data_IF_452606653208
#
_entry.id   IF_452606653208
#
_cell.length_a   1.000
_cell.length_b   1.000
_cell.length_c   1.000
_cell.angle_alpha   90.00
_cell.angle_beta   90.00
_cell.angle_gamma   90.00
#
_symmetry.space_group_name_H-M   'P 1'
#
loop_
_entity.id
_entity.type
_entity.pdbx_description
1 polymer ?
#
# COMPACT_ATOMS: atom_id res chain seq x y z
N UNK A 1 2.54 -0.76 55.25
CA UNK A 1 3.29 -0.60 54.24
C UNK A 1 3.39 -1.36 52.50
N UNK A 2 2.08 -1.04 52.03
CA UNK A 2 2.54 -1.69 50.74
C UNK A 2 2.33 -0.50 49.83
N UNK A 3 3.98 -0.85 48.72
CA UNK A 3 3.83 0.22 48.26
C UNK A 3 4.14 -0.20 46.75
N UNK A 4 2.60 -0.09 46.46
CA UNK A 4 2.18 0.04 44.66
C UNK A 4 3.25 0.59 43.93
N UNK A 5 4.07 -0.22 43.62
CA UNK A 5 4.49 0.26 42.39
C UNK A 5 3.45 0.42 41.21
N UNK A 6 3.04 1.63 40.95
CA UNK A 6 1.93 2.16 39.37
C UNK A 6 3.21 1.63 38.06
N UNK A 7 2.73 0.74 37.28
CA UNK A 7 3.51 0.57 36.29
C UNK A 7 3.55 1.78 35.13
N UNK A 8 4.59 2.06 35.27
CA UNK A 8 5.10 3.47 34.47
C UNK A 8 4.03 3.21 32.87
N UNK A 9 3.22 4.30 33.20
CA UNK A 9 2.43 4.48 31.59
C UNK A 9 3.14 3.93 30.34
N UNK A 10 4.24 4.87 30.71
CA UNK A 10 5.03 4.56 29.16
C UNK A 10 5.51 3.53 28.53
N UNK A 11 5.49 2.62 29.18
CA UNK A 11 5.33 1.03 28.35
C UNK A 11 4.40 0.24 27.47
N UNK A 12 3.37 0.74 27.65
CA UNK A 12 2.28 0.50 27.45
C UNK A 12 1.43 1.42 25.64
N UNK A 13 2.05 2.50 25.59
CA UNK A 13 2.36 3.29 24.16
C UNK A 13 3.22 2.46 23.09
N UNK A 14 2.58 2.65 22.12
CA UNK A 14 3.39 2.54 20.81
C UNK A 14 4.16 3.57 20.82
N UNK A 15 5.55 3.26 20.94
CA UNK A 15 6.29 4.21 20.43
C UNK A 15 6.45 4.44 18.68
N UNK A 16 7.00 5.81 18.87
CA UNK A 16 6.90 6.67 17.50
C UNK A 16 7.38 5.94 16.20
N UNK A 17 8.64 5.60 16.86
CA UNK A 17 9.22 4.51 15.91
C UNK A 17 8.72 3.44 15.70
N UNK A 18 8.12 2.32 16.74
CA UNK A 18 7.64 1.10 15.91
C UNK A 18 6.06 1.86 14.94
N UNK A 19 5.58 2.55 15.24
CA UNK A 19 4.61 3.52 13.98
C UNK A 19 5.13 3.92 13.01
N UNK A 20 6.63 4.66 12.59
CA UNK A 20 6.99 4.72 11.62
C UNK A 20 7.23 3.82 10.87
N UNK A 21 8.26 2.85 11.90
CA UNK A 21 8.58 1.59 10.67
C UNK A 21 7.81 0.43 10.14
N UNK A 22 6.15 0.59 11.06
CA UNK A 22 4.63 0.11 10.70
C UNK A 22 4.50 0.51 9.34
N UNK A 23 4.49 2.03 9.46
CA UNK A 23 3.95 2.92 8.16
C UNK A 23 4.98 2.81 7.33
N UNK A 24 5.78 2.23 7.14
CA UNK A 24 7.42 2.71 6.33
C UNK A 24 6.78 1.03 5.24
N UNK A 25 6.64 0.43 6.32
CA UNK A 25 6.51 -1.45 5.88
C UNK A 25 5.05 -1.15 4.93
N UNK A 26 4.09 -0.55 5.52
CA UNK A 26 3.20 -0.92 4.92
C UNK A 26 3.09 0.44 3.96
N UNK A 27 3.33 1.06 3.57
CA UNK A 27 4.03 1.71 2.37
C UNK A 27 4.70 1.10 1.49
N UNK A 28 5.29 0.20 1.63
CA UNK A 28 5.61 -0.63 0.32
C UNK A 28 5.36 -0.88 -0.58
N UNK A 29 4.34 -1.39 -1.16
CA UNK A 29 3.19 -1.57 -1.95
C UNK A 29 2.86 -0.64 -2.63
N UNK A 30 2.30 0.52 -2.09
CA UNK A 30 2.41 1.87 -2.71
C UNK A 30 3.24 2.38 -3.01
N UNK A 31 4.69 2.17 -2.36
CA UNK A 31 5.74 2.71 -3.59
C UNK A 31 6.35 1.48 -4.73
N UNK A 32 5.90 0.62 -4.80
CA UNK A 32 6.24 -0.28 -5.61
C UNK A 32 5.22 -0.07 -7.00
N UNK A 33 4.22 0.13 -6.23
CA UNK A 33 3.13 0.00 -7.56
C UNK A 33 3.46 1.53 -8.03
N UNK A 34 4.08 2.65 -7.15
CA UNK A 34 3.80 4.06 -7.66
C UNK A 34 5.12 4.14 -8.58
N UNK A 35 6.03 3.12 -8.35
CA UNK A 35 7.04 3.43 -9.23
C UNK A 35 7.36 2.53 -10.22
N UNK A 36 6.37 1.81 -10.82
CA UNK A 36 5.39 1.03 -12.21
C UNK A 36 4.15 1.84 -12.65
N UNK A 37 4.24 2.81 -12.14
CA UNK A 37 3.54 4.32 -12.75
C UNK A 37 3.77 5.14 -13.46
N UNK A 38 5.15 5.27 -12.66
CA UNK A 38 6.23 6.30 -12.75
C UNK A 38 7.36 5.72 -14.31
N UNK A 39 7.27 4.36 -14.05
CA UNK A 39 8.18 3.83 -15.62
C UNK A 39 7.09 4.13 -16.78
N UNK A 40 5.72 4.08 -16.57
CA UNK A 40 4.98 4.59 -17.80
C UNK A 40 4.91 6.01 -18.22
N UNK A 41 4.99 7.53 -17.58
CA UNK A 41 5.28 8.46 -17.71
C UNK A 41 6.45 8.71 -17.72
N UNK A 42 6.15 9.53 -19.41
CA UNK A 42 7.58 10.10 -19.77
C UNK A 42 7.90 11.36 -19.32
N UNK A 43 7.02 12.49 -18.76
CA UNK A 43 6.99 14.02 -18.24
C UNK A 43 6.44 13.93 -17.08
N UNK A 44 6.16 13.62 -15.74
CA UNK A 44 5.25 13.56 -14.51
C UNK A 44 5.79 14.99 -14.28
N UNK A 45 4.40 15.75 -14.31
CA UNK A 45 4.06 17.15 -13.88
C UNK A 45 4.08 17.21 -12.26
N UNK A 46 4.59 18.35 -11.61
CA UNK A 46 4.26 18.11 -9.91
C UNK A 46 2.21 17.26 -9.77
N UNK A 47 1.85 17.59 -10.58
CA UNK A 47 0.31 16.80 -10.52
C UNK A 47 -0.17 15.51 -10.37
N UNK A 48 0.99 14.86 -11.04
CA UNK A 48 0.91 13.60 -11.05
C UNK A 48 1.74 13.06 -9.83
N UNK A 49 2.31 14.04 -9.10
CA UNK A 49 2.88 13.54 -7.58
C UNK A 49 2.39 13.90 -6.47
N UNK A 50 1.38 14.67 -6.76
CA UNK A 50 0.23 14.64 -5.35
C UNK A 50 -0.71 13.85 -5.77
N UNK A 51 -1.28 13.63 -7.38
CA UNK A 51 -2.24 12.84 -7.56
C UNK A 51 -1.88 11.32 -7.23
N UNK A 52 -0.76 11.13 -7.21
CA UNK A 52 -0.18 9.46 -6.69
C UNK A 52 -0.20 9.24 -5.23
N UNK A 53 -0.02 10.67 -4.33
CA UNK A 53 0.06 10.64 -3.18
C UNK A 53 -1.09 10.92 -2.50
N UNK A 54 -1.50 11.41 -2.63
CA UNK A 54 -2.87 11.65 -1.95
C UNK A 54 -3.59 10.37 -2.44
N UNK A 55 -4.20 9.65 -3.46
CA UNK A 55 -4.56 8.28 -3.91
C UNK A 55 -4.03 7.68 -2.41
N UNK A 56 -2.80 6.91 -2.66
CA UNK A 56 -2.00 6.17 -1.83
C UNK A 56 -1.90 6.49 -0.69
N UNK A 57 -1.89 7.99 -0.10
CA UNK A 57 -1.07 7.84 0.76
C UNK A 57 -2.80 8.40 1.89
N UNK A 58 -4.17 9.25 0.86
CA UNK A 58 -5.50 8.64 1.57
C UNK A 58 -5.71 7.43 1.50
N UNK A 59 -5.92 6.29 0.83
CA UNK A 59 -6.42 5.22 1.26
C UNK A 59 -5.28 4.38 2.20
N UNK A 60 -4.19 5.14 2.13
CA UNK A 60 -3.45 4.51 3.65
C UNK A 60 -3.54 4.96 4.92
N UNK A 61 -4.60 6.09 5.13
CA UNK A 61 -4.98 6.71 5.99
C UNK A 61 -6.23 5.96 6.37
N UNK A 62 -7.33 5.69 5.06
CA UNK A 62 -8.82 5.81 5.02
C UNK A 62 -9.36 3.83 5.94
N UNK A 63 -8.07 3.44 5.36
CA UNK A 63 -8.53 1.39 5.48
C UNK A 63 -8.41 0.98 6.96
N UNK A 64 -7.34 1.95 7.61
CA UNK A 64 -6.93 1.65 9.09
C UNK A 64 -7.98 2.26 9.76
N UNK A 65 -7.86 3.23 9.05
CA UNK A 65 -9.55 3.96 10.33
C UNK A 65 -11.05 3.33 10.14
N UNK A 66 -11.49 2.83 8.94
CA UNK A 66 -12.32 1.69 8.53
C UNK A 66 -12.03 0.41 9.55
N UNK A 67 -10.73 -0.03 9.18
CA UNK A 67 -10.81 -1.17 10.01
C UNK A 67 -10.80 -1.01 11.45
N UNK A 68 -10.34 0.22 12.03
CA UNK A 68 -10.75 0.34 13.77
C UNK A 68 -11.89 0.61 13.83
N UNK A 69 -13.00 1.10 12.64
CA UNK A 69 -14.59 1.24 13.28
C UNK A 69 -14.93 0.02 13.23
N UNK A 70 -14.74 -0.82 12.32
CA UNK A 70 -15.13 -2.35 11.99
C UNK A 70 -14.17 -3.40 13.23
N UNK A 71 -13.28 -2.98 13.96
CA UNK A 71 -12.58 -3.76 14.64
C UNK A 71 -13.57 -3.81 16.27
N UNK A 72 -13.99 -2.43 16.67
CA UNK A 72 -14.92 -2.38 17.50
C UNK A 72 -16.33 -3.15 17.32
N UNK A 73 -16.66 -2.89 15.83
CA UNK A 73 -17.98 -3.74 15.75
C UNK A 73 -17.65 -5.13 15.53
N UNK A 74 -16.86 -5.46 14.91
CA UNK A 74 -17.03 -6.83 14.32
C UNK A 74 -15.61 -7.99 14.04
N UNK A 75 -15.55 -7.97 15.02
CA UNK A 75 -14.15 -9.41 15.39
C UNK A 75 -14.11 -10.42 14.41
N UNK A 76 -14.56 -11.16 13.94
CA UNK A 76 -14.92 -12.30 13.28
C UNK A 76 -14.92 -12.48 12.30
N UNK A 77 -15.23 -11.29 11.47
CA UNK A 77 -15.62 -11.87 9.88
C UNK A 77 -14.73 -11.49 8.90
N UNK A 78 -13.78 -10.38 9.01
CA UNK A 78 -13.02 -9.81 8.14
C UNK A 78 -11.48 -10.48 7.30
N UNK A 79 -11.23 -11.08 8.14
CA UNK A 79 -9.64 -12.07 7.99
C UNK A 79 -9.95 -12.72 6.88
N UNK A 80 -10.87 -13.60 6.15
CA UNK A 80 -10.82 -14.64 4.98
C UNK A 80 -11.10 -13.86 3.78
N UNK A 81 -11.26 -12.97 3.32
CA UNK A 81 -11.76 -12.28 2.40
C UNK A 81 -10.83 -11.79 1.25
N UNK A 82 -10.28 -10.60 2.23
CA UNK A 82 -8.88 -9.66 1.92
C UNK A 82 -7.59 -10.06 0.81
N UNK A 83 -7.09 -11.15 1.22
CA UNK A 83 -5.84 -11.93 0.29
C UNK A 83 -6.58 -12.23 -0.74
N UNK A 84 -8.00 -12.61 -1.17
CA UNK A 84 -8.23 -13.11 -2.78
C UNK A 84 -8.58 -11.87 -3.41
N UNK A 85 -9.12 -10.92 -2.29
CA UNK A 85 -9.19 -9.70 -3.34
C UNK A 85 -7.84 -9.00 -3.88
N UNK A 86 -6.59 -8.90 -2.77
CA UNK A 86 -5.66 -8.28 -3.41
C UNK A 86 -4.63 -9.24 -3.94
N UNK A 87 -4.95 -10.26 -3.96
CA UNK A 87 -4.74 -11.58 -5.24
C UNK A 87 -4.91 -11.14 -6.30
N UNK A 88 -6.22 -10.86 -6.60
CA UNK A 88 -6.85 -10.35 -8.17
C UNK A 88 -6.72 -9.50 -8.55
N UNK A 89 -6.91 -8.32 -7.52
CA UNK A 89 -6.52 -6.95 -7.96
C UNK A 89 -4.90 -6.56 -8.81
N UNK A 90 -3.96 -7.46 -7.91
CA UNK A 90 -2.10 -7.44 -8.54
C UNK A 90 -1.98 -8.25 -9.51
N UNK A 91 -2.58 -9.36 -9.99
CA UNK A 91 -2.65 -10.10 -11.01
C UNK A 91 -3.28 -9.01 -12.04
N UNK A 92 -4.44 -8.39 -12.35
CA UNK A 92 -5.12 -7.91 -13.03
C UNK A 92 -4.51 -6.67 -13.42
N UNK A 93 -4.17 -6.19 -12.75
CA UNK A 93 -2.51 -4.93 -12.50
C UNK A 93 -1.37 -5.53 -13.25
N UNK A 94 -0.73 -6.04 -12.91
CA UNK A 94 0.58 -6.86 -13.43
C UNK A 94 0.17 -7.69 -14.57
N UNK A 95 -0.85 -8.40 -15.03
CA UNK A 95 -1.26 -8.75 -16.41
C UNK A 95 -1.82 -7.53 -17.46
N UNK A 96 -1.97 -6.83 -17.27
CA UNK A 96 -2.23 -5.50 -18.04
C UNK A 96 -0.84 -4.83 -18.02
N UNK A 97 -0.11 -4.61 -16.88
CA UNK A 97 1.48 -4.00 -17.78
C UNK A 97 2.28 -5.14 -18.31
N UNK A 98 2.50 -6.41 -18.11
CA UNK A 98 2.73 -7.17 -18.86
C UNK A 98 2.48 -7.14 -20.46
N UNK A 99 0.89 -6.70 -20.44
CA UNK A 99 0.28 -6.68 -21.88
C UNK A 99 0.79 -5.68 -22.62
N UNK A 100 1.24 -4.66 -22.30
CA UNK A 100 1.49 -3.07 -21.99
C UNK A 100 3.45 -3.07 -22.89
N UNK A 101 3.84 -3.97 -22.16
CA UNK A 101 4.97 -4.01 -22.30
C UNK A 101 5.54 -5.30 -23.35
N UNK A 102 4.29 -5.97 -23.64
CA UNK A 102 4.17 -6.68 -24.84
C UNK A 102 4.26 -6.23 -26.38
N UNK A 103 3.43 -5.68 -25.99
CA UNK A 103 2.49 -5.16 -27.07
C UNK A 103 3.62 -3.44 -27.80
N UNK A 104 3.80 -3.77 -29.31
CA UNK A 104 4.49 -3.30 -29.93
C UNK A 104 4.47 -1.91 -30.59
N UNK A 105 2.92 -1.83 -30.48
CA UNK A 105 2.39 -0.47 -30.76
C UNK A 105 2.33 0.57 -29.72
N UNK A 106 3.08 1.41 -29.91
CA UNK A 106 3.39 2.58 -28.60
C UNK A 106 2.53 3.19 -28.79
N UNK A 107 1.30 2.80 -28.39
CA UNK A 107 0.30 3.95 -27.82
C UNK A 107 0.56 4.66 -27.01
N UNK A 108 0.80 6.21 -27.04
CA UNK A 108 0.81 7.10 -26.29
C UNK A 108 -0.06 7.45 -25.49
N UNK A 109 -0.64 6.00 -24.69
CA UNK A 109 -1.38 6.02 -23.78
C UNK A 109 -0.45 6.63 -22.33
N UNK A 110 -0.62 7.93 -22.20
CA UNK A 110 -0.24 8.57 -21.34
C UNK A 110 -0.72 7.92 -19.74
N UNK A 111 0.00 7.50 -19.24
CA UNK A 111 -0.41 6.52 -18.12
C UNK A 111 -1.33 7.13 -17.28
N UNK A 112 -2.95 6.72 -17.05
CA UNK A 112 -4.19 6.82 -16.42
C UNK A 112 -4.04 7.23 -15.32
N UNK A 113 -3.97 8.40 -14.67
CA UNK A 113 -4.01 8.70 -13.47
C UNK A 113 -5.63 9.69 -12.96
N UNK A 114 -6.17 8.89 -14.20
CA UNK A 114 -8.28 9.01 -13.84
C UNK A 114 -8.30 8.13 -12.49
N UNK A 115 -9.64 8.35 -11.81
CA UNK A 115 -10.15 7.77 -11.12
C UNK A 115 -10.20 6.08 -11.34
N UNK A 116 -10.97 5.76 -12.60
CA UNK A 116 -11.21 4.24 -12.74
C UNK A 116 -9.24 3.41 -12.95
N UNK A 117 -8.36 4.12 -12.80
CA UNK A 117 -6.70 3.38 -13.29
C UNK A 117 -6.61 3.88 -11.46
N UNK A 118 -6.29 4.57 -10.84
CA UNK A 118 -5.94 5.04 -9.69
C UNK A 118 -6.75 4.15 -8.43
N UNK A 119 -8.18 4.42 -8.26
CA UNK A 119 -9.01 3.62 -7.34
C UNK A 119 -8.44 2.29 -7.33
N UNK A 120 -8.41 1.40 -7.75
CA UNK A 120 -8.57 -0.34 -7.96
C UNK A 120 -6.58 -0.57 -7.32
N UNK A 121 -6.17 0.54 -7.43
CA UNK A 121 -4.31 0.33 -7.34
C UNK A 121 -4.21 0.97 -5.58
N UNK A 122 -5.05 2.29 -5.57
CA UNK A 122 -5.34 2.32 -3.80
C UNK A 122 -5.70 1.25 -2.82
N UNK A 123 -6.84 1.06 -3.82
CA UNK A 123 -7.60 0.02 -2.63
C UNK A 123 -6.52 -1.34 -2.61
N UNK A 124 -6.08 -1.84 -3.56
CA UNK A 124 -5.44 -2.88 -3.81
C UNK A 124 -4.37 -2.85 -2.86
N UNK A 125 -3.23 -1.56 -2.70
CA UNK A 125 -2.25 -1.32 -1.95
C UNK A 125 -2.24 -0.89 -0.08
N UNK A 126 -3.39 -1.16 -0.07
CA UNK A 126 -4.24 -0.53 1.46
C UNK A 126 -4.90 -1.42 2.56
N UNK A 127 -5.41 -2.63 1.76
CA UNK A 127 -5.74 -3.29 2.17
C UNK A 127 -5.00 -4.21 3.56
N UNK A 128 -4.00 -4.37 3.41
CA UNK A 128 -3.57 -4.86 4.93
C UNK A 128 -3.44 -3.50 5.95
N UNK A 129 -3.48 -2.45 5.50
CA UNK A 129 -4.00 -1.35 6.48
C UNK A 129 -5.46 -1.18 6.98
N UNK A 130 -5.94 -2.05 6.77
CA UNK A 130 -7.44 -2.04 6.89
C UNK A 130 -7.24 -3.31 7.91
N UNK A 131 -6.33 -4.64 8.05
CA UNK A 131 -6.09 -5.09 9.04
C UNK A 131 -5.33 -4.64 10.00
N UNK A 132 -4.31 -3.63 9.93
CA UNK A 132 -4.21 -3.14 10.65
C UNK A 132 -4.84 -2.01 12.00
N UNK A 133 -5.38 -1.10 11.22
CA UNK A 133 -6.93 -1.09 11.74
C UNK A 133 -7.78 -1.78 12.66
N UNK A 134 -7.84 -2.99 12.62
CA UNK A 134 -8.54 -3.76 13.46
C UNK A 134 -7.82 -4.53 14.26
N UNK A 135 -6.44 -4.41 14.19
CA UNK A 135 -5.12 -4.57 15.12
C UNK A 135 -5.13 -2.97 16.55
N UNK A 136 -5.32 -2.06 16.19
CA UNK A 136 -5.20 -0.86 16.34
C UNK A 136 -6.54 -0.59 17.49
N UNK A 137 -8.03 -1.47 17.06
CA UNK A 137 -8.71 -1.34 17.58
C UNK A 137 -9.05 -1.99 18.85
N UNK A 138 -7.78 -3.27 18.88
CA UNK A 138 -8.02 -4.15 20.11
C UNK A 138 -6.92 -3.69 21.04
N UNK A 139 -6.14 -2.50 20.25
CA UNK A 139 -4.82 -2.69 21.68
C UNK A 139 -5.07 -0.88 22.49
N UNK A 140 -5.01 -1.51 23.66
CA UNK A 140 -5.21 -0.25 24.20
C UNK A 140 -4.40 1.02 24.18
N UNK A 141 -4.58 2.02 23.95
CA UNK A 141 -3.60 3.29 24.41
C UNK A 141 -3.43 3.66 23.09
N UNK A 142 -3.72 3.56 21.57
CA UNK A 142 -3.64 3.83 20.39
C UNK A 142 -3.96 5.07 19.98
N UNK A 143 -3.15 5.98 19.72
CA UNK A 143 -4.06 7.08 19.34
C UNK A 143 -4.36 6.90 17.78
N UNK A 144 -5.25 6.43 17.28
CA UNK A 144 -5.70 6.19 15.54
C UNK A 144 -5.55 7.24 15.07
N UNK A 145 -5.89 8.61 15.03
CA UNK A 145 -5.45 9.57 14.23
C UNK A 145 -4.60 10.34 14.34
N UNK A 146 -3.56 9.96 14.80
CA UNK A 146 -1.77 9.98 14.90
C UNK A 146 -1.41 9.00 14.15
N UNK A 147 -1.51 7.97 14.43
CA UNK A 147 -1.09 6.22 13.81
C UNK A 147 -1.67 6.98 12.19
N UNK A 148 -2.93 6.93 11.88
CA UNK A 148 -3.49 6.91 10.30
C UNK A 148 -3.00 8.22 9.58
N UNK A 149 -2.46 9.61 10.69
CA UNK A 149 -1.96 10.53 9.85
C UNK A 149 -0.67 10.04 9.59
N UNK A 150 0.14 9.24 10.51
CA UNK A 150 1.41 9.37 10.12
C UNK A 150 1.62 8.53 8.84
N UNK A 151 0.91 7.15 9.00
CA UNK A 151 0.89 6.27 7.97
C UNK A 151 0.60 7.02 6.33
N UNK A 152 -0.16 7.73 6.80
CA UNK A 152 -0.94 8.25 5.49
C UNK A 152 -0.25 9.16 4.85
N UNK A 153 1.07 10.34 5.82
CA UNK A 153 1.82 11.06 5.50
C UNK A 153 3.36 10.54 4.98
N UNK A 154 3.64 9.27 5.60
CA UNK A 154 4.69 9.02 4.61
C UNK A 154 4.55 7.75 3.50
N UNK A 155 3.08 7.09 3.57
CA UNK A 155 2.91 6.27 1.89
C UNK A 155 2.69 7.64 1.20
N UNK A 156 2.10 9.01 1.13
CA UNK A 156 2.54 9.87 0.67
C UNK A 156 3.74 10.34 -0.01
N UNK A 157 5.01 10.44 0.57
CA UNK A 157 6.06 10.66 0.77
C UNK A 157 6.51 9.70 -0.48
N UNK A 158 6.42 8.60 0.11
CA UNK A 158 7.14 7.28 -0.71
C UNK A 158 6.45 7.24 -1.95
N UNK A 159 5.60 7.20 -2.30
CA UNK A 159 4.80 7.10 -3.39
C UNK A 159 5.04 8.01 -4.42
N UNK A 160 5.07 9.04 -3.64
CA UNK A 160 5.49 10.76 -4.71
C UNK A 160 7.34 10.16 -4.63
N UNK A 161 8.09 9.51 -4.07
CA UNK A 161 9.42 9.11 -4.14
C UNK A 161 9.50 7.75 -5.41
N UNK A 162 8.46 7.17 -4.94
CA UNK A 162 8.40 5.78 -6.33
C UNK A 162 8.12 6.38 -7.39
N UNK A 163 7.21 7.23 -7.48
CA UNK A 163 6.68 7.72 -8.95
C UNK A 163 8.45 8.54 -9.62
N UNK A 164 8.88 9.29 -9.29
CA UNK A 164 9.69 10.33 -9.12
C UNK A 164 11.27 8.41 -10.06
N UNK A 165 11.55 7.56 -8.91
CA UNK A 165 12.26 6.85 -9.40
C UNK A 165 12.09 5.85 -10.37
N UNK A 166 10.84 5.40 -10.40
CA UNK A 166 9.93 4.80 -11.43
C UNK A 166 10.29 5.53 -13.06
N UNK A 167 9.98 6.65 -12.98
CA UNK A 167 10.01 7.94 -14.08
C UNK A 167 11.88 7.94 -14.88
N UNK A 168 12.37 7.70 -13.66
CA UNK A 168 14.12 7.95 -14.20
C UNK A 168 14.09 6.87 -14.55
N UNK A 169 13.90 5.66 -14.15
CA UNK A 169 14.16 4.48 -14.81
C UNK A 169 13.46 4.24 -16.39
N UNK A 170 12.17 4.38 -16.29
CA UNK A 170 11.30 4.10 -17.48
C UNK A 170 11.88 5.04 -18.69
N UNK A 171 12.20 6.24 -18.42
CA UNK A 171 12.86 6.73 -19.99
C UNK A 171 14.04 6.45 -20.50
N UNK A 172 14.48 5.36 -19.84
CA UNK A 172 15.83 4.05 -20.12
C UNK A 172 15.74 2.76 -20.60
N UNK A 173 14.10 2.64 -20.01
CA UNK A 173 14.16 0.87 -20.29
C UNK A 173 12.52 1.00 -20.19
N UNK A 174 11.95 1.81 -21.29
CA UNK A 174 10.01 1.71 -20.69
C UNK A 174 9.56 0.21 -20.97
N UNK A 175 9.56 -0.27 -21.70
CA UNK A 175 9.21 -2.13 -22.01
C UNK A 175 9.78 -3.57 -21.41
N UNK A 176 11.16 -2.78 -20.87
CA UNK A 176 11.39 -4.13 -20.10
C UNK A 176 11.21 -3.95 -18.48
N UNK A 177 11.05 -2.40 -18.40
CA UNK A 177 10.53 -1.89 -17.11
C UNK A 177 9.00 -2.52 -16.60
N UNK A 178 8.26 -2.32 -17.58
CA UNK A 178 6.81 -2.48 -17.58
C UNK A 178 6.55 -3.99 -17.64
N UNK A 179 7.33 -4.82 -18.35
CA UNK A 179 7.14 -6.17 -18.40
C UNK A 179 8.00 -6.74 -16.94
N UNK A 180 9.35 -5.81 -16.12
CA UNK A 180 9.48 -6.78 -14.89
C UNK A 180 8.72 -6.05 -13.82
N UNK A 181 8.21 -4.84 -14.05
CA UNK A 181 6.93 -5.05 -12.69
C UNK A 181 5.85 -5.21 -12.75
N UNK A 182 5.60 -5.94 -13.99
CA UNK A 182 4.08 -6.44 -14.10
C UNK A 182 4.29 -8.03 -13.49
N UNK A 183 5.95 -8.59 -13.37
CA UNK A 183 6.30 -9.91 -13.00
C UNK A 183 6.06 -9.62 -11.75
N UNK A 184 6.86 -8.47 -11.32
CA UNK A 184 6.85 -7.98 -9.58
C UNK A 184 5.49 -8.12 -8.95
N UNK A 185 4.57 -7.60 -9.47
CA UNK A 185 3.31 -7.52 -9.09
C UNK A 185 2.48 -8.65 -8.92
N UNK A 186 2.49 -9.79 -9.87
CA UNK A 186 2.13 -10.84 -9.47
C UNK A 186 2.96 -11.37 -8.93
N UNK A 187 4.06 -11.61 -8.93
CA UNK A 187 4.30 -12.32 -7.88
C UNK A 187 4.04 -12.01 -6.15
N UNK A 188 4.08 -11.07 -6.29
CA UNK A 188 3.57 -9.85 -4.74
C UNK A 188 2.27 -10.71 -4.42
N UNK A 189 1.75 -10.46 -5.62
CA UNK A 189 0.14 -10.88 -5.06
C UNK A 189 0.02 -12.79 -4.78
N UNK A 190 0.72 -13.36 -5.55
CA UNK A 190 1.16 -14.81 -5.61
C UNK A 190 1.48 -14.88 -4.13
N UNK A 191 2.66 -14.32 -3.62
CA UNK A 191 3.52 -14.83 -2.41
C UNK A 191 2.03 -14.24 -1.29
N UNK A 192 1.58 -13.23 -1.34
CA UNK A 192 0.30 -12.74 -0.67
C UNK A 192 -0.85 -14.30 -0.25
N UNK A 193 -0.97 -14.75 -1.30
CA UNK A 193 -1.95 -15.66 -1.53
C UNK A 193 -1.71 -17.43 -0.69
N UNK A 194 0.06 -17.45 -1.22
CA UNK A 194 0.46 -18.40 -0.51
C UNK A 194 0.76 -18.03 0.93
N UNK A 195 0.88 -17.29 1.20
CA UNK A 195 1.05 -16.36 2.73
C UNK A 195 0.09 -17.15 3.63
N UNK A 196 -1.45 -16.65 2.93
CA UNK A 196 -2.58 -16.88 3.39
C UNK A 196 -2.81 -18.42 3.39
N UNK A 197 -2.63 -18.94 2.80
CA UNK A 197 -2.81 -20.38 2.43
C UNK A 197 -2.02 -21.31 3.36
N UNK A 198 -1.41 -20.98 4.14
CA UNK A 198 -0.28 -21.73 5.26
C UNK A 198 1.05 -22.56 4.51
N UNK A 199 0.98 -22.63 3.02
CA UNK A 199 2.25 -23.13 2.40
C UNK A 199 3.44 -23.01 2.48
N UNK A 200 3.71 -20.90 2.84
CA UNK A 200 4.75 -20.44 3.32
C UNK A 200 4.66 -19.81 4.57
N UNK A 201 4.87 -20.42 5.90
CA UNK A 201 5.54 -19.38 6.68
C UNK A 201 7.09 -19.24 6.74
N UNK A 202 7.35 -17.77 6.39
CA UNK A 202 8.22 -17.19 6.92
C UNK A 202 7.98 -16.48 8.30
#
# INVERSE_FOLDING_TARGET
YAFAVRPDREETQMKLTELALLAVGLSMDAFAVAICKGLSVQKPGWKHYLTVGLWFGGFQALMPTLGYLLGTTFERYITSVDHWVAFVLLCLIGGNMLKEGFSKEQKEESASFGFKSMLPLALATSVDALAVGITFALLPDVHIFRAVGLIGAITFCLSAVGLKVGNIFGLRYKSRAEIVGGVILILIGVKILLEHLGVINF
#
